data_IF_553147824699
#
_entry.id   IF_553147824699
#
_cell.length_a   1.000
_cell.length_b   1.000
_cell.length_c   1.000
_cell.angle_alpha   90.00
_cell.angle_beta   90.00
_cell.angle_gamma   90.00
#
_symmetry.space_group_name_H-M   'P 1'
#
loop_
_entity.id
_entity.type
_entity.pdbx_description
1 polymer ?
#
# COMPACT_ATOMS: atom_id res chain seq x y z
N UNK A 1 12.51 1.65 -63.14
CA UNK A 1 13.64 0.43 -63.05
C UNK A 1 14.43 0.90 -61.34
N UNK A 2 14.32 -0.16 -60.59
CA UNK A 2 15.06 -1.63 -60.28
C UNK A 2 16.76 -0.84 -60.48
N UNK A 3 17.27 -1.34 -59.40
CA UNK A 3 17.47 -2.81 -58.82
C UNK A 3 18.25 -2.44 -57.70
N UNK A 4 18.49 -3.25 -56.36
CA UNK A 4 19.61 -4.11 -55.59
C UNK A 4 20.31 -2.78 -54.92
N UNK A 5 20.95 -3.50 -53.52
CA UNK A 5 20.41 -4.70 -52.61
C UNK A 5 21.86 -4.11 -51.18
N UNK A 6 21.32 -4.99 -50.33
CA UNK A 6 22.22 -5.42 -49.44
C UNK A 6 21.23 -5.43 -47.54
N UNK A 7 20.41 -6.50 -47.80
CA UNK A 7 21.18 -7.37 -46.60
C UNK A 7 21.03 -6.75 -45.04
N UNK A 8 20.16 -6.81 -44.30
CA UNK A 8 20.14 -7.52 -42.64
C UNK A 8 19.31 -8.02 -42.42
N UNK A 9 20.20 -9.15 -41.47
CA UNK A 9 19.30 -10.97 -41.31
C UNK A 9 17.71 -10.73 -40.28
N UNK A 10 16.98 -11.27 -41.34
CA UNK A 10 16.13 -11.77 -40.55
C UNK A 10 16.03 -13.20 -38.59
N UNK A 11 16.47 -12.35 -37.83
CA UNK A 11 16.30 -13.47 -36.42
C UNK A 11 15.42 -14.02 -36.51
N UNK A 12 14.57 -15.09 -36.72
CA UNK A 12 13.67 -15.47 -36.87
C UNK A 12 13.40 -16.50 -35.58
N UNK A 13 13.08 -15.69 -34.20
CA UNK A 13 12.94 -15.51 -32.96
C UNK A 13 11.19 -16.76 -33.10
N UNK A 14 11.80 -17.76 -32.68
CA UNK A 14 10.39 -18.45 -32.42
C UNK A 14 9.99 -18.67 -30.64
N UNK A 15 9.27 -17.49 -30.54
CA UNK A 15 8.69 -17.25 -29.30
C UNK A 15 7.72 -18.64 -28.94
N UNK A 16 8.31 -19.87 -28.17
CA UNK A 16 7.89 -20.74 -27.11
C UNK A 16 6.76 -20.06 -26.50
N UNK A 17 5.72 -19.96 -27.42
CA UNK A 17 4.60 -19.47 -25.47
C UNK A 17 4.45 -20.27 -24.57
N UNK A 18 5.29 -19.90 -23.54
CA UNK A 18 4.95 -20.64 -22.55
C UNK A 18 3.87 -20.38 -21.75
N UNK A 19 2.48 -21.02 -21.70
CA UNK A 19 1.16 -20.92 -21.65
C UNK A 19 1.50 -20.37 -19.77
N UNK A 20 1.35 -19.61 -19.19
CA UNK A 20 1.38 -19.25 -17.96
C UNK A 20 -0.25 -19.60 -17.58
N UNK A 21 -0.59 -20.25 -16.42
CA UNK A 21 -1.87 -20.49 -15.88
C UNK A 21 -1.78 -19.44 -15.25
N UNK A 22 -2.75 -18.11 -15.44
CA UNK A 22 -3.63 -17.22 -15.02
C UNK A 22 -4.26 -17.59 -13.52
N UNK A 23 -3.98 -17.78 -12.47
CA UNK A 23 -4.52 -18.20 -11.52
C UNK A 23 -5.63 -16.83 -10.95
N UNK A 24 -6.95 -17.38 -11.05
CA UNK A 24 -8.16 -16.52 -10.90
C UNK A 24 -7.96 -15.36 -9.55
N UNK A 25 -7.44 -14.30 -9.63
CA UNK A 25 -7.77 -13.38 -8.49
C UNK A 25 -9.09 -13.83 -8.20
N UNK A 26 -9.36 -13.04 -6.73
CA UNK A 26 -10.68 -13.22 -6.12
C UNK A 26 -11.52 -12.59 -7.18
N UNK A 27 -12.99 -12.65 -7.75
CA UNK A 27 -13.63 -12.41 -8.54
C UNK A 27 -15.14 -11.44 -7.76
N UNK A 28 -15.04 -10.29 -8.02
CA UNK A 28 -15.93 -9.49 -6.74
C UNK A 28 -17.23 -9.76 -7.64
N UNK A 29 -17.30 -9.48 -8.31
CA UNK A 29 -18.60 -9.33 -9.53
C UNK A 29 -18.33 -10.44 -10.98
N UNK A 30 -18.74 -10.94 -11.61
CA UNK A 30 -19.24 -11.17 -12.85
C UNK A 30 -20.53 -10.92 -13.94
N UNK A 31 -20.64 -10.29 -14.83
CA UNK A 31 -21.44 -10.41 -15.28
C UNK A 31 -21.22 -10.78 -17.20
N UNK A 32 -21.88 -11.58 -17.37
CA UNK A 32 -21.81 -12.35 -18.96
C UNK A 32 -20.20 -12.79 -18.98
N UNK A 33 -19.51 -12.34 -20.07
CA UNK A 33 -17.73 -12.73 -19.83
C UNK A 33 -16.92 -11.76 -19.30
N UNK A 34 -17.57 -10.54 -18.57
CA UNK A 34 -17.06 -9.81 -17.62
C UNK A 34 -16.77 -10.36 -16.50
N UNK A 35 -15.70 -10.04 -15.69
CA UNK A 35 -15.54 -9.96 -14.23
C UNK A 35 -14.54 -8.76 -14.10
N UNK A 36 -15.08 -8.17 -12.91
CA UNK A 36 -14.13 -7.56 -11.90
C UNK A 36 -13.79 -8.17 -10.75
N UNK A 37 -12.36 -7.88 -10.51
CA UNK A 37 -11.32 -8.19 -9.95
C UNK A 37 -11.22 -7.32 -8.87
N UNK A 38 -10.61 -7.72 -7.49
CA UNK A 38 -9.91 -7.16 -6.54
C UNK A 38 -8.65 -6.09 -6.86
N UNK A 39 -7.81 -6.77 -8.29
CA UNK A 39 -6.43 -5.67 -8.52
C UNK A 39 -7.20 -4.78 -9.50
N UNK A 40 -8.05 -5.16 -10.22
CA UNK A 40 -8.63 -3.97 -11.06
C UNK A 40 -8.78 -2.08 -10.09
N UNK A 41 -9.80 -2.77 -8.70
CA UNK A 41 -10.00 -1.82 -7.86
C UNK A 41 -8.65 -1.31 -7.55
N UNK A 42 -7.65 -2.27 -6.92
CA UNK A 42 -6.31 -1.96 -6.17
C UNK A 42 -5.60 -0.86 -7.10
N UNK A 43 -5.04 -1.11 -8.57
CA UNK A 43 -4.35 -0.17 -9.25
C UNK A 43 -5.20 0.96 -9.55
N UNK A 44 -6.75 1.18 -9.91
CA UNK A 44 -7.26 2.48 -9.43
C UNK A 44 -7.12 3.32 -8.37
N UNK A 45 -7.18 2.63 -7.03
CA UNK A 45 -6.65 3.11 -6.08
C UNK A 45 -5.67 3.73 -5.96
N UNK A 46 -4.67 2.88 -6.83
CA UNK A 46 -3.14 3.57 -6.57
C UNK A 46 -2.89 4.61 -7.65
N UNK A 47 -3.63 4.73 -8.60
CA UNK A 47 -3.39 5.51 -9.62
C UNK A 47 -4.48 7.26 -8.91
N UNK A 48 -5.06 6.77 -8.34
CA UNK A 48 -5.79 8.15 -7.93
C UNK A 48 -4.89 8.60 -6.36
N UNK A 49 -4.12 7.67 -5.55
CA UNK A 49 -3.23 8.19 -4.55
C UNK A 49 -1.85 8.35 -5.02
N UNK A 50 -1.65 8.24 -6.01
CA UNK A 50 -0.35 9.17 -6.76
C UNK A 50 -1.03 10.23 -7.23
N UNK A 51 -1.82 10.21 -7.92
CA UNK A 51 -2.61 11.70 -8.32
C UNK A 51 -2.82 12.80 -7.32
N UNK A 52 -3.48 12.48 -6.43
CA UNK A 52 -4.02 13.35 -5.33
C UNK A 52 -2.55 13.41 -4.35
N UNK A 53 -1.93 12.42 -4.38
CA UNK A 53 -0.65 12.57 -3.16
C UNK A 53 -1.14 11.89 -2.06
N UNK A 54 -2.27 11.47 -1.68
CA UNK A 54 -3.23 11.15 -0.27
C UNK A 54 -3.51 9.33 -0.73
N UNK A 55 -3.13 8.75 0.29
CA UNK A 55 -3.48 7.06 0.57
C UNK A 55 -4.95 7.42 0.91
N UNK A 56 -5.84 6.49 0.22
CA UNK A 56 -6.98 6.47 0.90
C UNK A 56 -7.02 5.49 2.11
N UNK A 57 -7.77 5.81 3.01
CA UNK A 57 -8.23 5.15 4.49
C UNK A 57 -8.87 3.84 3.97
N UNK A 58 -8.79 3.25 5.22
CA UNK A 58 -9.54 1.53 5.06
C UNK A 58 -10.83 1.68 5.18
N UNK A 59 -11.64 2.42 5.55
CA UNK A 59 -13.11 2.81 5.22
C UNK A 59 -12.72 3.38 3.51
N UNK A 60 -12.48 4.17 3.47
CA UNK A 60 -12.35 5.06 1.86
C UNK A 60 -12.54 3.98 0.69
N UNK A 61 -11.24 2.63 1.15
CA UNK A 61 -10.43 1.49 0.11
C UNK A 61 -12.12 0.88 -0.02
N UNK A 62 -13.29 0.64 1.04
CA UNK A 62 -14.35 -0.10 0.89
C UNK A 62 -15.24 0.48 0.76
N UNK A 63 -15.64 1.85 0.55
CA UNK A 63 -16.10 2.31 -0.19
C UNK A 63 -16.39 2.78 -1.53
N UNK A 64 -15.04 3.21 -2.21
CA UNK A 64 -14.58 2.71 -3.14
C UNK A 64 -14.71 1.55 -4.28
N UNK A 65 -14.55 0.49 -3.04
CA UNK A 65 -14.62 -0.83 -3.96
C UNK A 65 -16.28 -1.40 -4.43
N UNK A 66 -17.44 -1.01 -3.03
CA UNK A 66 -18.58 -1.15 -2.86
C UNK A 66 -19.03 -0.32 -4.09
N UNK A 67 -18.99 1.11 -4.24
CA UNK A 67 -19.32 1.41 -5.53
C UNK A 67 -19.07 1.06 -7.01
N UNK A 68 -17.60 0.91 -7.15
CA UNK A 68 -16.62 -0.27 -8.51
C UNK A 68 -18.02 -1.14 -8.21
N UNK A 69 -18.34 -1.84 -7.72
CA UNK A 69 -19.19 -3.42 -7.72
C UNK A 69 -20.87 -3.04 -8.21
N UNK A 70 -21.53 -2.13 -7.43
CA UNK A 70 -22.68 -1.62 -8.17
C UNK A 70 -22.33 -1.06 -9.73
N UNK A 71 -21.46 -0.05 -9.46
CA UNK A 71 -21.33 0.62 -11.25
C UNK A 71 -20.79 -0.53 -12.36
N UNK A 72 -20.37 -1.62 -11.85
CA UNK A 72 -20.15 -3.05 -12.90
C UNK A 72 -21.27 -3.60 -13.01
N UNK A 73 -22.01 -3.62 -11.93
CA UNK A 73 -23.74 -4.36 -12.11
C UNK A 73 -24.35 -3.75 -13.26
N UNK A 74 -24.22 -2.48 -13.25
CA UNK A 74 -25.30 -1.51 -13.82
C UNK A 74 -24.77 -1.37 -15.16
N UNK A 75 -23.42 -1.39 -15.63
CA UNK A 75 -22.76 -1.16 -16.87
C UNK A 75 -21.20 -1.94 -16.45
N UNK A 76 -21.59 -3.03 -16.64
CA UNK A 76 -20.22 -4.46 -17.14
C UNK A 76 -19.06 -3.84 -17.34
N UNK A 77 -19.62 -3.23 -19.19
CA UNK A 77 -18.41 -3.40 -20.13
C UNK A 77 -17.71 -1.99 -20.53
N UNK A 78 -18.97 -0.67 -20.09
CA UNK A 78 -18.40 0.59 -19.69
C UNK A 78 -17.17 0.71 -18.27
N UNK A 79 -17.79 -0.13 -17.38
CA UNK A 79 -16.74 -0.44 -15.73
C UNK A 79 -15.46 -0.68 -16.38
N UNK A 80 -15.53 -1.89 -17.21
CA UNK A 80 -14.27 -2.45 -17.74
C UNK A 80 -13.57 -1.68 -18.35
N UNK A 81 -14.03 -1.23 -19.57
CA UNK A 81 -13.12 -0.63 -20.32
C UNK A 81 -12.84 0.78 -19.68
N UNK A 82 -13.26 1.39 -18.71
CA UNK A 82 -12.48 2.75 -17.20
C UNK A 82 -11.66 2.21 -16.48
N UNK A 83 -11.78 1.07 -16.06
CA UNK A 83 -10.56 0.17 -15.76
C UNK A 83 -9.27 0.34 -16.35
N UNK A 84 -9.73 -0.44 -17.78
CA UNK A 84 -8.49 -1.04 -18.68
C UNK A 84 -7.84 0.44 -19.08
N UNK A 85 -8.55 1.66 -19.61
CA UNK A 85 -7.83 2.56 -20.36
C UNK A 85 -7.06 3.77 -19.09
N UNK A 86 -7.81 3.66 -18.10
CA UNK A 86 -6.91 4.06 -16.79
C UNK A 86 -5.59 3.36 -16.40
N UNK A 87 -5.45 1.93 -16.83
CA UNK A 87 -4.67 1.66 -16.04
C UNK A 87 -3.27 1.49 -17.42
N UNK A 88 -3.98 1.54 -18.55
CA UNK A 88 -3.15 2.03 -20.04
C UNK A 88 -2.28 3.30 -19.52
N UNK A 89 -3.32 4.14 -19.41
CA UNK A 89 -2.82 5.39 -18.83
C UNK A 89 -1.88 5.54 -17.97
N UNK A 90 -1.95 4.86 -16.60
CA UNK A 90 -0.89 4.97 -15.73
C UNK A 90 0.38 4.73 -16.24
N UNK A 91 0.13 3.32 -16.58
CA UNK A 91 1.63 2.58 -17.19
C UNK A 91 2.08 3.72 -17.65
N UNK A 92 1.57 4.44 -19.30
CA UNK A 92 2.32 5.23 -20.19
C UNK A 92 2.50 6.76 -19.32
N UNK A 93 2.17 7.15 -17.95
CA UNK A 93 2.71 7.86 -17.08
C UNK A 93 4.09 7.44 -16.32
N UNK A 94 3.82 6.31 -16.07
CA UNK A 94 4.89 5.89 -15.09
C UNK A 94 6.24 5.51 -15.99
N UNK A 95 6.62 5.38 -17.04
CA UNK A 95 7.52 5.47 -18.46
C UNK A 95 8.08 7.05 -17.89
N UNK A 96 7.81 7.85 -17.83
CA UNK A 96 8.12 8.86 -18.25
C UNK A 96 8.96 9.68 -16.57
N UNK A 97 9.86 10.54 -16.42
CA UNK A 97 10.97 11.17 -15.85
C UNK A 97 10.11 11.85 -14.35
N UNK A 98 10.37 12.04 -13.28
CA UNK A 98 9.53 12.77 -12.25
C UNK A 98 9.21 13.78 -12.19
N UNK A 99 9.95 14.54 -13.33
CA UNK A 99 9.57 16.04 -13.32
C UNK A 99 8.45 16.53 -14.74
N UNK A 100 8.28 15.22 -15.34
CA UNK A 100 7.17 15.20 -16.47
C UNK A 100 5.77 14.60 -15.52
N UNK A 101 6.38 13.12 -14.74
CA UNK A 101 5.07 13.15 -14.00
C UNK A 101 4.13 14.38 -13.38
N UNK A 102 4.81 14.83 -12.44
CA UNK A 102 4.52 15.71 -11.69
C UNK A 102 3.11 17.21 -11.97
N UNK A 103 4.48 17.56 -14.10
CA UNK A 103 3.45 18.48 -14.65
C UNK A 103 1.80 17.39 -14.96
N UNK A 104 2.13 15.93 -15.28
CA UNK A 104 0.86 15.61 -16.07
C UNK A 104 0.49 15.12 -14.55
N UNK A 105 0.69 14.98 -13.22
CA UNK A 105 -0.46 14.91 -12.37
C UNK A 105 -1.39 16.04 -11.84
N UNK A 106 -0.14 17.35 -11.71
CA UNK A 106 -0.86 18.98 -11.95
C UNK A 106 -1.85 19.35 -12.65
N UNK A 107 -1.71 19.13 -13.59
CA UNK A 107 -2.80 19.13 -15.15
C UNK A 107 -3.88 18.24 -14.68
N UNK A 108 -4.21 17.34 -14.39
CA UNK A 108 -4.48 16.30 -13.76
C UNK A 108 -5.86 16.14 -12.82
N UNK A 109 -4.91 16.60 -11.92
CA UNK A 109 -5.99 17.48 -10.83
C UNK A 109 -6.97 18.33 -11.15
N UNK A 110 -6.22 19.59 -11.48
CA UNK A 110 -6.92 20.43 -12.06
C UNK A 110 -8.26 20.37 -12.74
N UNK A 111 -7.96 19.49 -13.78
CA UNK A 111 -8.96 19.22 -14.59
C UNK A 111 -10.19 18.42 -13.95
N UNK A 112 -9.76 16.82 -13.70
CA UNK A 112 -10.35 16.78 -12.50
C UNK A 112 -11.06 16.98 -11.55
N UNK A 113 -10.77 17.99 -10.45
CA UNK A 113 -11.49 18.31 -9.59
C UNK A 113 -12.28 19.28 -9.83
N UNK A 114 -12.63 20.18 -11.10
CA UNK A 114 -13.49 20.57 -11.53
C UNK A 114 -14.71 19.60 -11.86
N UNK A 115 -14.23 18.79 -12.62
CA UNK A 115 -15.21 18.29 -13.13
C UNK A 115 -16.16 17.08 -11.65
N UNK A 116 -15.29 16.95 -10.71
CA UNK A 116 -15.78 16.02 -9.65
C UNK A 116 -16.88 16.98 -8.65
N UNK A 117 -16.42 18.62 -8.70
CA UNK A 117 -17.30 19.27 -8.10
C UNK A 117 -18.60 19.44 -9.15
N UNK A 118 -18.44 18.90 -10.23
CA UNK A 118 -19.67 19.35 -10.84
C UNK A 118 -20.75 17.80 -11.00
N UNK A 119 -20.34 17.13 -10.29
CA UNK A 119 -21.12 16.09 -9.79
C UNK A 119 -21.56 15.58 -8.45
N UNK A 120 -22.61 15.01 -8.15
CA UNK A 120 -23.22 14.86 -6.73
C UNK A 120 -23.43 13.21 -6.96
N UNK A 121 -22.47 12.17 -7.40
CA UNK A 121 -22.42 11.22 -7.17
C UNK A 121 -21.88 10.32 -6.47
N UNK A 122 -21.48 9.23 -5.95
CA UNK A 122 -21.24 8.50 -4.77
C UNK A 122 -19.25 8.80 -4.90
N UNK A 123 -19.16 8.28 -6.00
CA UNK A 123 -17.94 8.58 -6.44
C UNK A 123 -17.30 9.90 -6.40
N UNK A 124 -17.90 10.88 -6.89
CA UNK A 124 -17.44 12.20 -6.84
C UNK A 124 -17.35 12.64 -5.62
N UNK A 125 -17.87 12.86 -4.94
CA UNK A 125 -18.12 12.84 -3.71
C UNK A 125 -17.02 12.07 -2.95
N UNK A 126 -16.68 10.92 -2.80
CA UNK A 126 -15.48 10.29 -1.78
C UNK A 126 -14.15 10.35 -2.71
N UNK A 127 -14.17 10.38 -3.93
CA UNK A 127 -12.50 11.15 -4.58
C UNK A 127 -12.40 12.70 -4.52
N UNK A 128 -13.55 13.16 -4.74
CA UNK A 128 -13.06 14.89 -3.52
C UNK A 128 -12.66 14.97 -2.17
N UNK A 129 -13.38 14.18 -1.44
CA UNK A 129 -12.98 13.87 -0.39
C UNK A 129 -11.66 13.35 0.02
N UNK A 130 -11.20 12.75 -0.59
CA UNK A 130 -9.45 12.27 -0.54
C UNK A 130 -8.73 13.34 -0.83
N UNK A 131 -9.22 13.95 -2.10
CA UNK A 131 -8.21 15.26 -2.62
C UNK A 131 -8.27 16.58 -1.77
N UNK A 132 -9.20 16.73 -1.15
CA UNK A 132 -9.40 17.89 -0.46
C UNK A 132 -8.77 17.06 1.07
N UNK A 133 -8.82 16.66 1.46
CA UNK A 133 -7.86 15.60 2.71
C UNK A 133 -6.31 15.89 2.44
N UNK A 134 -5.69 16.00 1.13
CA UNK A 134 -4.61 15.95 0.84
C UNK A 134 -4.27 17.79 0.83
N UNK A 135 -4.97 18.29 -0.10
CA UNK A 135 -5.08 19.87 -0.30
C UNK A 135 -5.15 21.01 0.86
N UNK A 136 -5.31 20.39 2.34
CA UNK A 136 -5.53 20.70 3.51
C UNK A 136 -4.38 20.59 3.81
N UNK A 137 -3.44 21.82 3.84
CA UNK A 137 -1.97 21.72 4.50
C UNK A 137 -2.31 21.38 6.46
N UNK A 138 -1.61 20.49 7.31
CA UNK A 138 -2.13 20.53 9.04
C UNK A 138 -0.80 21.79 9.47
N UNK A 139 -1.54 22.64 9.98
CA UNK A 139 -2.76 22.82 10.36
C UNK A 139 -3.67 21.38 10.89
N UNK A 140 -3.06 21.09 12.06
CA UNK A 140 -3.72 19.43 12.47
C UNK A 140 -5.02 20.11 13.46
N UNK A 141 -5.90 20.65 12.80
CA UNK A 141 -7.26 21.08 12.72
C UNK A 141 -8.60 21.28 12.82
N UNK A 142 -8.44 19.70 11.81
CA UNK A 142 -9.69 19.13 11.67
C UNK A 142 -10.46 18.66 13.54
N UNK A 143 -11.33 17.85 13.63
CA UNK A 143 -11.83 17.72 15.18
C UNK A 143 -11.22 16.46 14.96
N UNK A 144 -9.66 16.51 15.49
CA UNK A 144 -9.59 15.22 16.43
C UNK A 144 -10.56 14.42 17.34
N UNK A 145 -11.15 13.54 16.94
CA UNK A 145 -11.83 12.47 17.87
C UNK A 145 -10.67 12.62 18.93
N UNK A 146 -11.16 13.65 20.08
CA UNK A 146 -9.99 13.38 20.51
C UNK A 146 -9.38 12.61 21.58
N UNK A 147 -7.73 12.51 21.07
CA UNK A 147 -7.18 11.36 21.40
C UNK A 147 -7.17 11.23 23.01
N UNK A 148 -7.46 10.05 23.57
CA UNK A 148 -7.05 9.40 24.72
C UNK A 148 -5.95 9.80 25.78
N UNK A 149 -5.54 10.84 26.17
CA UNK A 149 -4.24 10.84 26.73
C UNK A 149 -3.61 9.72 27.01
N UNK A 150 -2.59 9.40 26.53
CA UNK A 150 -1.68 7.80 27.08
C UNK A 150 -1.32 7.70 28.61
N UNK A 151 -2.59 7.70 29.22
CA UNK A 151 -2.31 8.04 31.01
C UNK A 151 -1.31 6.99 31.76
N UNK A 152 -0.84 5.85 31.57
CA UNK A 152 0.20 5.09 32.14
C UNK A 152 0.68 4.18 30.96
N UNK A 153 1.72 3.48 31.08
CA UNK A 153 2.20 2.55 30.51
C UNK A 153 1.41 1.67 29.96
N UNK A 154 0.75 1.13 31.29
CA UNK A 154 -0.23 -0.15 31.27
C UNK A 154 -0.99 0.13 30.19
N UNK A 155 -1.50 1.26 29.88
CA UNK A 155 -2.81 1.78 28.91
C UNK A 155 -2.03 0.92 27.50
N UNK A 156 -0.59 1.04 27.11
CA UNK A 156 -0.27 0.18 26.08
C UNK A 156 -0.19 -1.17 25.99
N UNK A 157 -0.05 -1.83 27.04
CA UNK A 157 -0.21 -3.19 27.29
C UNK A 157 -0.73 -3.99 26.40
N UNK A 158 -0.16 -5.13 25.88
CA UNK A 158 -0.88 -5.70 24.33
C UNK A 158 -0.37 -5.56 23.17
N UNK A 159 -0.35 -6.34 22.01
CA UNK A 159 -0.06 -6.39 20.94
C UNK A 159 -0.58 -5.29 20.07
N UNK A 160 0.15 -4.61 18.86
CA UNK A 160 -0.46 -3.58 18.45
C UNK A 160 -0.12 -3.74 17.03
N UNK A 161 -0.56 -3.80 16.29
CA UNK A 161 -0.17 -4.71 14.74
C UNK A 161 -0.19 -3.57 13.71
N UNK A 162 0.08 -3.28 12.54
CA UNK A 162 0.02 -2.61 11.68
C UNK A 162 0.50 -3.67 10.50
N UNK A 163 -0.27 -3.84 9.19
CA UNK A 163 0.09 -3.97 8.21
C UNK A 163 -0.84 -4.01 7.20
N UNK A 164 -0.08 -3.99 5.99
CA UNK A 164 -0.34 -3.69 4.74
C UNK A 164 0.15 -5.35 3.54
N UNK A 165 -1.35 -5.66 3.52
CA UNK A 165 -1.13 -6.90 2.38
C UNK A 165 -1.42 -6.62 0.84
N UNK A 166 0.04 -7.14 -0.22
CA UNK A 166 -0.14 -6.57 -1.37
C UNK A 166 -0.36 -7.80 -2.14
N UNK A 167 -0.15 -8.21 -3.22
CA UNK A 167 -0.27 -8.74 -4.30
C UNK A 167 0.55 -10.58 -3.82
N UNK A 168 0.04 -11.41 -4.03
CA UNK A 168 0.45 -12.63 -4.18
C UNK A 168 0.72 -13.14 -5.31
N UNK A 169 2.57 -13.43 -5.79
CA UNK A 169 2.82 -13.91 -6.56
C UNK A 169 2.88 -15.78 -7.04
N UNK A 170 2.73 -15.87 -7.99
CA UNK A 170 2.49 -17.34 -8.30
C UNK A 170 3.38 -18.18 -9.65
N UNK A 171 3.41 -19.06 -9.45
CA UNK A 171 4.56 -19.61 -10.76
C UNK A 171 3.72 -19.66 -11.91
N UNK A 172 4.26 -20.53 -13.25
CA UNK A 172 3.30 -20.92 -14.22
C UNK A 172 2.42 -22.82 -13.83
N UNK A 173 3.33 -23.35 -13.09
CA UNK A 173 3.23 -24.88 -12.61
C UNK A 173 2.34 -24.32 -11.05
N UNK A 174 1.52 -23.28 -11.04
CA UNK A 174 1.06 -23.15 -9.69
C UNK A 174 1.57 -23.27 -8.49
N UNK A 175 2.90 -23.44 -8.55
CA UNK A 175 3.36 -23.00 -6.62
C UNK A 175 3.69 -21.55 -6.21
N UNK A 176 3.63 -21.07 -5.15
CA UNK A 176 3.38 -20.23 -4.35
C UNK A 176 5.04 -19.89 -4.81
N UNK A 177 5.31 -18.52 -5.29
CA UNK A 177 6.50 -17.88 -5.08
C UNK A 177 6.61 -16.92 -4.31
N UNK A 178 5.73 -16.06 -3.79
CA UNK A 178 5.67 -15.18 -2.57
C UNK A 178 4.52 -14.23 -2.73
N UNK A 179 4.76 -12.81 -1.90
CA UNK A 179 3.74 -12.04 -1.73
C UNK A 179 4.53 -10.70 -1.22
N UNK A 180 3.73 -9.93 -1.95
CA UNK A 180 3.97 -8.29 -1.57
C UNK A 180 3.19 -8.31 -0.07
N UNK A 181 4.03 -7.54 0.63
CA UNK A 181 3.19 -7.28 1.92
C UNK A 181 4.51 -6.95 3.01
N UNK A 182 3.96 -6.37 4.29
CA UNK A 182 4.57 -5.72 5.60
C UNK A 182 3.59 -6.33 6.66
N UNK A 183 4.42 -6.50 7.78
CA UNK A 183 3.46 -6.15 9.04
C UNK A 183 4.76 -5.83 10.03
N UNK A 184 4.37 -4.84 10.91
CA UNK A 184 5.12 -4.10 11.76
C UNK A 184 4.23 -4.42 13.06
N UNK A 185 4.91 -5.21 14.37
CA UNK A 185 4.27 -5.39 15.56
C UNK A 185 4.81 -4.99 16.90
N UNK A 186 4.34 -4.08 17.53
CA UNK A 186 5.00 -3.59 18.47
C UNK A 186 4.11 -4.40 19.69
N UNK A 187 4.75 -4.99 20.50
CA UNK A 187 4.15 -5.78 22.03
C UNK A 187 4.69 -5.41 23.45
N UNK A 188 3.86 -4.54 24.01
CA UNK A 188 4.39 -4.01 25.08
C UNK A 188 3.55 -4.96 26.42
N UNK A 189 4.28 -5.03 27.41
CA UNK A 189 4.72 -6.08 28.72
C UNK A 189 4.00 -4.49 29.81
N UNK A 190 3.31 -4.94 30.77
CA UNK A 190 2.68 -3.92 31.63
C UNK A 190 3.92 -3.42 32.77
N UNK A 191 5.18 -4.33 32.68
CA UNK A 191 6.06 -3.69 33.27
C UNK A 191 7.30 -2.92 32.14
N UNK A 192 6.53 -2.14 31.41
CA UNK A 192 7.14 -1.70 30.10
C UNK A 192 8.06 -2.36 28.80
N UNK A 193 8.94 -3.95 29.45
CA UNK A 193 9.01 -4.45 28.36
C UNK A 193 8.46 -4.07 26.56
N UNK A 194 9.39 -3.83 25.73
CA UNK A 194 8.85 -4.37 24.59
C UNK A 194 9.95 -4.31 23.76
N UNK A 195 8.74 -5.68 23.18
CA UNK A 195 9.50 -6.67 21.39
C UNK A 195 8.84 -5.83 20.35
N UNK A 196 9.69 -5.14 19.16
CA UNK A 196 9.44 -4.92 18.33
C UNK A 196 9.32 -5.62 17.19
N UNK A 197 8.79 -6.52 16.44
CA UNK A 197 8.82 -7.23 15.23
C UNK A 197 8.09 -6.77 13.90
N UNK A 198 9.31 -6.71 13.06
CA UNK A 198 8.97 -6.15 11.61
C UNK A 198 9.52 -6.99 10.26
N UNK A 199 8.26 -7.39 9.75
CA UNK A 199 8.39 -8.46 8.39
C UNK A 199 7.78 -8.21 7.11
N UNK A 200 8.98 -7.73 5.99
CA UNK A 200 8.73 -6.64 4.88
C UNK A 200 9.03 -7.94 4.31
N UNK A 201 7.92 -8.22 2.78
CA UNK A 201 8.36 -9.13 1.64
C UNK A 201 7.93 -8.48 0.86
N UNK A 202 8.83 -8.19 -0.81
CA UNK A 202 8.31 -7.27 -1.39
C UNK A 202 8.55 -8.44 -2.80
N UNK A 203 8.06 -8.62 -4.17
CA UNK A 203 8.07 -9.81 -5.22
C UNK A 203 8.42 -8.77 -6.28
N UNK A 204 9.74 -8.63 -6.95
CA UNK A 204 9.80 -8.24 -8.05
C UNK A 204 10.82 -8.92 -9.13
N UNK A 205 10.37 -8.84 -10.63
CA UNK A 205 10.96 -9.75 -11.53
C UNK A 205 10.65 -11.48 -11.21
N UNK A 206 9.97 -12.28 -10.40
CA UNK A 206 9.89 -13.35 -9.79
C UNK A 206 11.15 -13.40 -8.63
N UNK A 207 11.94 -12.93 -8.11
CA UNK A 207 12.60 -12.12 -7.37
C UNK A 207 11.70 -11.73 -5.85
N UNK A 208 11.95 -12.50 -4.91
CA UNK A 208 11.74 -12.41 -3.19
C UNK A 208 12.45 -11.89 -2.54
N UNK A 209 12.50 -10.38 -1.99
CA UNK A 209 13.35 -9.93 -1.16
C UNK A 209 12.76 -9.84 0.36
N UNK A 210 12.77 -10.46 1.38
CA UNK A 210 12.40 -10.34 2.28
C UNK A 210 13.29 -9.98 3.45
N UNK A 211 12.93 -8.91 4.47
CA UNK A 211 13.15 -8.59 5.45
C UNK A 211 12.77 -8.54 6.96
N UNK A 212 13.98 -9.37 7.78
CA UNK A 212 13.02 -9.08 8.94
C UNK A 212 13.99 -8.57 10.17
N UNK A 213 12.83 -8.17 11.26
CA UNK A 213 13.41 -7.19 12.27
C UNK A 213 12.68 -7.90 13.15
N UNK A 214 13.69 -8.15 14.55
CA UNK A 214 13.37 -8.41 15.77
C UNK A 214 14.28 -7.31 16.98
N UNK A 215 13.80 -6.95 17.45
CA UNK A 215 14.59 -5.77 18.36
C UNK A 215 14.13 -5.75 19.97
N UNK A 216 14.17 -5.94 21.23
CA UNK A 216 13.45 -5.86 22.44
C UNK A 216 14.54 -4.66 23.49
N UNK A 217 13.26 -4.04 23.93
CA UNK A 217 13.86 -3.01 24.75
C UNK A 217 12.86 -2.75 26.15
N UNK A 218 13.19 -1.69 26.69
CA UNK A 218 12.44 -1.50 27.31
C UNK A 218 12.10 0.27 27.35
N UNK A 219 10.49 0.43 27.52
CA UNK A 219 9.53 1.61 27.27
C UNK A 219 9.76 2.21 28.51
N UNK A 220 9.30 3.69 28.35
CA UNK A 220 8.77 4.48 29.78
C UNK A 220 7.83 5.81 28.73
N UNK A 221 6.97 6.04 29.42
CA UNK A 221 6.09 6.87 28.88
C UNK A 221 6.02 8.23 29.73
N UNK A 222 6.04 9.43 28.94
CA UNK A 222 5.50 10.50 30.02
C UNK A 222 4.60 11.21 29.20
N UNK A 223 3.23 11.66 29.52
CA UNK A 223 2.12 12.17 28.63
C UNK A 223 2.15 11.29 27.32
N UNK A 224 2.15 12.33 25.92
CA UNK A 224 2.07 11.81 24.42
C UNK A 224 3.75 11.20 24.21
N UNK A 225 4.55 10.91 25.04
CA UNK A 225 6.42 11.11 24.64
C UNK A 225 6.37 9.67 25.24
N UNK A 226 6.73 8.64 24.61
CA UNK A 226 7.06 7.36 24.71
C UNK A 226 8.71 7.28 24.07
N UNK A 227 9.68 6.55 25.27
CA UNK A 227 10.92 7.09 25.20
C UNK A 227 10.92 5.19 24.69
N UNK A 228 11.87 4.75 24.01
CA UNK A 228 12.19 2.99 24.13
C UNK A 228 13.64 3.19 23.98
N UNK A 229 14.46 2.19 25.02
CA UNK A 229 15.62 2.00 24.82
C UNK A 229 15.86 0.61 24.60
N UNK A 230 16.26 0.46 23.38
CA UNK A 230 16.22 -0.98 22.24
C UNK A 230 17.79 -1.60 22.67
N UNK A 231 17.53 -3.20 22.86
CA UNK A 231 18.93 -3.86 22.52
C UNK A 231 19.74 -3.52 21.63
N UNK A 232 20.68 -4.12 21.23
CA UNK A 232 21.37 -4.42 20.01
C UNK A 232 20.23 -5.18 19.05
N UNK A 233 19.98 -4.88 17.74
CA UNK A 233 18.73 -5.19 17.13
C UNK A 233 19.37 -5.91 15.82
N UNK A 234 18.70 -7.31 15.88
CA UNK A 234 19.27 -8.58 14.77
C UNK A 234 17.78 -8.25 13.61
N UNK A 235 18.72 -7.93 12.64
CA UNK A 235 18.41 -7.62 10.84
C UNK A 235 18.83 -8.44 9.91
N UNK A 236 18.07 -8.80 9.36
CA UNK A 236 18.30 -10.50 8.59
C UNK A 236 17.37 -9.43 7.10
N UNK A 237 18.34 -9.64 6.17
CA UNK A 237 17.88 -9.76 4.88
C UNK A 237 18.40 -10.73 3.76
N UNK A 238 17.07 -11.34 3.02
CA UNK A 238 17.48 -12.70 2.11
C UNK A 238 16.49 -11.97 0.94
N UNK A 239 17.03 -12.50 -0.11
CA UNK A 239 17.00 -11.99 -1.44
C UNK A 239 17.01 -12.96 -2.66
N UNK A 240 16.45 -13.86 -2.87
CA UNK A 240 16.09 -15.33 -3.68
C UNK A 240 16.98 -15.15 -5.05
N UNK A 241 17.19 -14.29 -5.62
CA UNK A 241 17.97 -13.96 -6.94
C UNK A 241 19.41 -13.84 -6.85
N UNK A 242 19.37 -13.15 -5.54
CA UNK A 242 21.31 -12.85 -5.43
C UNK A 242 21.58 -13.01 -3.63
N UNK A 243 21.98 -14.45 -3.51
CA UNK A 243 21.95 -14.90 -1.97
C UNK A 243 23.32 -14.73 -1.92
N UNK A 244 24.14 -14.12 -2.75
CA UNK A 244 25.09 -13.49 -2.20
C UNK A 244 25.52 -11.72 -1.55
N UNK A 245 24.04 -11.39 -1.84
CA UNK A 245 23.64 -9.73 -0.53
C UNK A 245 23.03 -9.94 0.27
N UNK A 246 22.29 -11.72 0.61
CA UNK A 246 21.78 -11.97 1.65
C UNK A 246 22.89 -11.67 2.60
N UNK A 247 22.06 -10.74 4.16
CA UNK A 247 23.50 -10.73 5.32
C UNK A 247 22.01 -10.58 6.50
N UNK A 248 22.96 -10.88 7.56
CA UNK A 248 22.29 -10.94 9.31
C UNK A 248 23.45 -9.70 9.56
N UNK A 249 23.16 -8.39 10.44
CA UNK A 249 23.58 -7.40 11.12
C UNK A 249 23.03 -7.52 11.96
N UNK A 250 24.14 -7.33 13.15
CA UNK A 250 24.01 -6.51 14.44
C UNK A 250 23.35 -5.28 14.30
N UNK A 251 22.46 -4.66 14.98
CA UNK A 251 22.93 -2.58 15.22
C UNK A 251 22.87 -2.43 16.50
N UNK A 252 24.08 -1.70 16.60
CA UNK A 252 23.87 -0.87 18.23
C UNK A 252 23.22 -0.96 18.61
N UNK A 253 22.41 -0.87 20.42
CA UNK A 253 21.57 -0.11 20.83
C UNK A 253 21.98 1.11 20.64
N UNK A 254 20.02 1.75 20.62
CA UNK A 254 19.35 2.70 20.48
C UNK A 254 18.45 3.23 21.02
N UNK A 255 18.26 4.57 21.90
CA UNK A 255 17.43 4.53 22.33
C UNK A 255 16.64 5.82 21.29
N UNK A 256 15.21 5.91 21.14
CA UNK A 256 14.45 6.77 20.52
C UNK A 256 13.40 7.23 21.41
N UNK A 257 13.07 8.27 20.93
CA UNK A 257 11.27 8.85 21.63
C UNK A 257 10.93 9.65 20.55
N UNK A 258 9.44 8.48 20.78
CA UNK A 258 7.99 8.49 19.67
C UNK A 258 6.92 9.73 20.78
N UNK A 259 6.36 10.25 19.22
CA UNK A 259 5.11 11.11 19.44
C UNK A 259 3.45 10.00 19.62
N UNK A 260 3.22 10.24 20.50
CA UNK A 260 1.88 9.01 20.55
C UNK A 260 0.78 9.39 20.86
N UNK A 261 -0.27 8.75 20.36
CA UNK A 261 -2.25 8.80 20.84
C UNK A 261 -2.59 7.55 20.56
N UNK A 262 -3.70 7.80 21.71
CA UNK A 262 -4.97 6.27 21.43
C UNK A 262 -5.76 6.71 20.70
N UNK A 263 -6.62 6.20 19.64
CA UNK A 263 -7.58 6.38 19.13
C UNK A 263 -8.52 5.34 18.88
N UNK A 264 -9.72 5.95 18.81
CA UNK A 264 -10.73 3.93 18.38
C UNK A 264 -11.37 4.77 17.48
N UNK A 265 -11.21 4.00 16.17
CA UNK A 265 -11.58 4.49 15.05
C UNK A 265 -12.23 2.79 14.55
N UNK A 266 -13.66 3.10 13.76
CA UNK A 266 -14.33 1.93 13.76
C UNK A 266 -14.37 0.81 14.21
N UNK A 267 -14.70 1.25 15.69
CA UNK A 267 -14.72 0.67 17.32
C UNK A 267 -13.18 0.11 17.73
N UNK A 268 -12.36 0.30 17.20
CA UNK A 268 -11.37 -0.58 17.24
C UNK A 268 -9.82 0.42 17.77
N UNK A 269 -9.42 0.22 19.04
CA UNK A 269 -8.42 0.86 19.44
C UNK A 269 -7.29 0.65 18.66
N UNK A 270 -6.87 2.08 18.50
CA UNK A 270 -5.48 2.11 17.60
C UNK A 270 -4.61 2.61 18.37
N UNK A 271 -2.72 2.43 18.04
CA UNK A 271 -1.73 2.68 18.68
C UNK A 271 -0.86 4.39 17.58
N UNK A 272 -1.53 5.42 17.26
CA UNK A 272 -0.98 6.15 16.39
C UNK A 272 0.57 7.08 17.07
N UNK A 273 1.35 6.87 15.97
CA UNK A 273 2.72 7.26 16.48
C UNK A 273 2.53 8.88 15.10
N UNK A 274 3.19 9.60 16.02
CA UNK A 274 3.23 11.69 15.30
C UNK A 274 3.99 10.89 13.72
N UNK A 275 3.66 11.46 12.58
CA UNK A 275 4.56 11.25 11.49
C UNK A 275 4.93 9.64 11.26
N UNK A 276 4.05 9.21 11.64
CA UNK A 276 4.34 7.55 11.25
C UNK A 276 3.11 6.97 11.45
N UNK A 277 2.91 5.81 11.08
CA UNK A 277 1.18 4.51 10.99
C UNK A 277 0.76 4.75 12.09
N UNK A 278 -0.46 4.47 11.86
CA UNK A 278 -1.68 3.66 13.30
C UNK A 278 -1.85 1.73 13.50
N UNK A 279 -1.60 1.71 14.62
CA UNK A 279 -1.35 0.04 14.80
C UNK A 279 -2.77 -0.35 15.47
N UNK A 280 -3.30 -1.09 15.43
CA UNK A 280 -4.59 -1.75 15.85
C UNK A 280 -4.53 -2.61 16.45
N UNK A 281 -5.05 -2.61 18.18
CA UNK A 281 -4.43 -3.59 18.58
C UNK A 281 -5.57 -4.88 17.86
N UNK A 282 -4.51 -5.99 18.53
CA UNK A 282 -4.85 -7.12 18.12
C UNK A 282 -5.85 -7.85 19.27
N UNK A 283 -6.67 -8.91 18.36
CA UNK A 283 -7.71 -9.29 19.57
C UNK A 283 -6.89 -10.47 20.33
#
# INVERSE_FOLDING_TARGET
>A
MNKSKILLLLVLSTLTALGAAAQSEPTLARAGAQSLRQSDIDRTIEFFEWAFQKQFTAGQRGDYRSIKIEQFKADPAGTRKGFDDLAATFAAIRTKDEDEQARVREKFNESFVEQLRRQDDAEARLLLAVYEGASTPANDDGPETPGDAVGDLSALAGEWVWSRSGSSTWGTNGSYLGSNGSRFTYKFSADGRVEFTGIMNVMAGGCNQQIFRLVRGQASLSGDSLTISWQPEKFTRDFSCDRANNYTKTRPAKTETLKIRLQTENGRRELCIEGDECYSRSK
#
